data_IF_935020595352
#
_entry.id   IF_935020595352
#
_cell.length_a   1.000
_cell.length_b   1.000
_cell.length_c   1.000
_cell.angle_alpha   90.00
_cell.angle_beta   90.00
_cell.angle_gamma   90.00
#
_symmetry.space_group_name_H-M   'P 1'
#
loop_
_entity.id
_entity.type
_entity.pdbx_description
1 polymer ?
#
# COMPACT_ATOMS: atom_id res chain seq x y z
N UNK A 1 -5.21 -16.24 37.51
CA UNK A 1 -6.22 -16.49 36.92
C UNK A 1 -7.17 -15.90 36.68
N UNK A 2 -7.61 -15.41 35.20
CA UNK A 2 -8.57 -14.43 34.61
C UNK A 2 -9.77 -15.25 34.53
N UNK A 3 -11.12 -14.37 35.33
CA UNK A 3 -12.59 -14.99 35.04
C UNK A 3 -12.74 -14.17 33.62
N UNK A 4 -13.09 -14.47 32.81
CA UNK A 4 -14.03 -14.53 32.01
C UNK A 4 -14.65 -15.66 30.97
N UNK A 5 -14.40 -16.79 31.11
CA UNK A 5 -14.76 -18.24 30.34
C UNK A 5 -16.24 -18.13 31.00
N UNK A 6 -16.81 -18.11 30.06
CA UNK A 6 -17.77 -18.82 29.50
C UNK A 6 -19.11 -18.44 28.45
N UNK A 7 -19.53 -19.74 27.76
CA UNK A 7 -20.11 -19.75 26.79
C UNK A 7 -20.63 -19.01 25.76
N UNK A 8 -20.22 -19.59 24.41
CA UNK A 8 -21.32 -19.76 23.07
C UNK A 8 -20.38 -20.58 22.26
N UNK A 9 -20.28 -21.93 22.12
CA UNK A 9 -19.89 -23.61 21.91
C UNK A 9 -20.70 -23.51 20.80
N UNK A 10 -20.67 -22.51 19.31
CA UNK A 10 -21.32 -22.61 18.14
C UNK A 10 -20.23 -23.79 17.31
N UNK A 11 -20.67 -24.87 16.84
CA UNK A 11 -19.90 -25.81 16.03
C UNK A 11 -19.54 -25.33 14.96
N UNK A 12 -18.47 -24.45 13.92
CA UNK A 12 -17.84 -24.87 12.36
C UNK A 12 -17.83 -25.72 11.91
N UNK A 13 -18.16 -26.49 11.28
CA UNK A 13 -18.19 -27.29 10.50
C UNK A 13 -16.46 -28.05 9.82
N UNK A 14 -15.96 -28.89 9.89
CA UNK A 14 -14.69 -29.16 9.56
C UNK A 14 -14.41 -29.66 8.19
N UNK A 15 -13.52 -28.61 7.47
CA UNK A 15 -12.57 -28.63 6.56
C UNK A 15 -11.81 -27.23 6.45
N UNK A 16 -10.95 -26.94 7.45
CA UNK A 16 -10.21 -25.84 7.26
C UNK A 16 -8.77 -26.77 6.79
N UNK A 17 -8.71 -26.43 5.22
CA UNK A 17 -7.65 -26.97 5.22
C UNK A 17 -6.45 -26.25 5.62
N UNK A 18 -5.58 -26.94 6.35
CA UNK A 18 -4.65 -26.42 7.31
C UNK A 18 -3.73 -25.70 7.03
N UNK A 19 -3.38 -24.86 5.96
CA UNK A 19 -2.52 -23.83 5.51
C UNK A 19 -1.81 -23.15 6.85
N UNK A 20 -0.20 -23.84 7.17
CA UNK A 20 0.35 -23.31 7.83
C UNK A 20 0.25 -21.82 7.65
N UNK A 21 0.44 -21.09 8.41
CA UNK A 21 0.66 -19.43 8.56
C UNK A 21 1.78 -18.95 8.15
N UNK A 22 2.18 -18.39 6.97
CA UNK A 22 3.47 -18.27 6.52
C UNK A 22 4.51 -17.24 7.33
N UNK A 23 3.74 -16.96 8.13
CA UNK A 23 4.52 -16.34 9.43
C UNK A 23 5.08 -17.47 10.58
N UNK A 24 6.24 -17.43 10.71
CA UNK A 24 7.21 -18.09 11.37
C UNK A 24 6.38 -17.79 12.83
N UNK A 25 6.61 -19.20 13.89
CA UNK A 25 5.74 -19.15 15.15
C UNK A 25 6.29 -18.36 16.18
N UNK A 26 7.39 -17.71 16.14
CA UNK A 26 8.43 -16.52 16.77
C UNK A 26 7.83 -15.53 16.44
N UNK A 27 7.88 -15.18 15.46
CA UNK A 27 7.12 -13.76 14.76
C UNK A 27 5.78 -13.33 15.09
N UNK A 28 5.31 -14.64 15.12
CA UNK A 28 3.64 -14.46 15.37
C UNK A 28 3.33 -13.88 16.65
N UNK A 29 4.08 -15.10 17.36
CA UNK A 29 3.86 -14.57 18.78
C UNK A 29 4.12 -13.44 19.39
N UNK A 30 5.54 -12.83 19.05
CA UNK A 30 5.70 -11.49 19.12
C UNK A 30 4.65 -10.35 18.32
N UNK A 31 4.30 -10.31 17.34
CA UNK A 31 2.64 -10.02 17.01
C UNK A 31 1.95 -9.63 17.99
N UNK A 32 1.30 -10.95 18.63
CA UNK A 32 0.47 -11.22 19.20
C UNK A 32 0.30 -10.58 20.40
N UNK A 33 1.71 -10.46 21.14
CA UNK A 33 1.92 -9.94 22.48
C UNK A 33 2.00 -8.30 22.50
N UNK A 34 1.95 -8.12 20.88
CA UNK A 34 1.50 -6.12 21.00
C UNK A 34 2.94 -6.02 21.16
N UNK A 35 4.31 -6.54 20.56
CA UNK A 35 5.84 -5.96 20.60
C UNK A 35 5.61 -5.21 19.15
N UNK A 36 6.82 -4.77 19.38
CA UNK A 36 7.05 -4.00 18.35
C UNK A 36 7.76 -5.22 17.57
N UNK A 37 7.54 -5.25 15.91
CA UNK A 37 8.11 -5.98 15.19
C UNK A 37 8.41 -5.65 13.71
N UNK A 38 9.40 -5.45 13.24
CA UNK A 38 9.97 -4.89 11.87
C UNK A 38 9.20 -6.05 10.45
N UNK A 39 8.72 -4.71 9.77
CA UNK A 39 7.56 -5.88 8.95
C UNK A 39 8.46 -6.08 7.72
N UNK A 40 9.48 -5.71 7.74
CA UNK A 40 10.56 -6.74 6.80
C UNK A 40 10.72 -7.94 6.85
N UNK A 41 11.04 -8.36 8.46
CA UNK A 41 11.12 -10.00 8.99
C UNK A 41 10.18 -10.69 8.18
N UNK A 42 8.40 -10.26 7.90
CA UNK A 42 7.66 -10.81 7.80
C UNK A 42 7.82 -10.96 6.22
N UNK A 43 8.47 -10.15 5.29
CA UNK A 43 8.97 -10.28 3.88
C UNK A 43 9.95 -11.81 3.60
N UNK A 44 10.26 -12.12 4.48
CA UNK A 44 11.60 -13.29 3.98
C UNK A 44 10.73 -14.59 3.55
N UNK A 45 11.25 -15.03 2.68
CA UNK A 45 10.74 -16.48 2.34
C UNK A 45 11.72 -17.54 3.48
N UNK A 46 10.19 -18.27 4.13
CA UNK A 46 11.17 -19.29 4.69
C UNK A 46 11.68 -20.22 4.25
N UNK A 47 13.44 -20.52 4.64
CA UNK A 47 14.17 -20.99 3.74
C UNK A 47 13.84 -21.54 2.44
N UNK A 48 14.38 -20.71 1.05
CA UNK A 48 14.59 -21.37 0.25
C UNK A 48 16.08 -21.38 0.32
N UNK A 49 16.27 -23.10 0.55
CA UNK A 49 17.82 -23.48 -0.11
C UNK A 49 18.45 -22.52 -1.66
N UNK A 50 19.09 -21.95 -1.48
CA UNK A 50 20.08 -21.14 -2.26
C UNK A 50 20.77 -21.41 -2.70
N UNK A 51 20.65 -22.78 -2.24
CA UNK A 51 22.18 -23.65 -2.93
C UNK A 51 22.11 -24.05 -4.33
N UNK A 52 20.63 -24.34 -5.10
CA UNK A 52 20.46 -24.97 -6.42
C UNK A 52 20.09 -23.71 -7.23
N UNK A 53 21.20 -23.48 -8.49
CA UNK A 53 20.91 -23.01 -9.74
C UNK A 53 19.43 -23.09 -10.19
N UNK A 54 18.24 -22.11 -10.25
CA UNK A 54 17.23 -22.30 -10.70
C UNK A 54 17.25 -22.37 -12.27
N UNK A 55 16.79 -23.63 -13.27
CA UNK A 55 17.13 -23.87 -14.54
C UNK A 55 15.13 -23.77 -14.85
N UNK A 56 14.99 -23.08 -16.03
CA UNK A 56 13.55 -23.23 -16.28
C UNK A 56 13.68 -23.29 -18.00
N UNK A 57 12.89 -24.62 -17.75
CA UNK A 57 12.70 -25.47 -19.04
C UNK A 57 12.19 -24.35 -20.19
N UNK A 58 12.40 -23.61 -21.17
CA UNK A 58 11.45 -22.73 -21.79
C UNK A 58 11.22 -23.47 -23.49
N UNK A 59 10.02 -23.51 -23.95
CA UNK A 59 10.05 -24.03 -25.58
C UNK A 59 11.36 -23.44 -26.27
N UNK A 60 12.22 -22.19 -25.95
CA UNK A 60 13.28 -21.41 -26.54
C UNK A 60 14.52 -21.95 -25.97
N UNK A 61 14.66 -22.93 -24.91
CA UNK A 61 15.92 -23.48 -24.37
C UNK A 61 15.49 -23.21 -22.49
N UNK A 62 17.20 -23.55 -22.00
CA UNK A 62 16.84 -23.87 -20.80
C UNK A 62 17.25 -22.47 -20.52
N UNK A 63 16.61 -21.79 -19.44
CA UNK A 63 17.12 -20.02 -18.85
C UNK A 63 17.49 -20.92 -17.85
N UNK A 64 18.71 -20.33 -17.28
CA UNK A 64 19.38 -19.85 -15.88
C UNK A 64 18.81 -18.52 -15.20
N UNK A 65 18.10 -18.74 -14.37
CA UNK A 65 17.83 -18.21 -13.10
C UNK A 65 18.97 -17.44 -12.17
N UNK A 66 19.24 -16.16 -12.91
CA UNK A 66 20.38 -15.24 -11.69
C UNK A 66 19.97 -15.54 -10.56
N UNK A 67 20.39 -16.16 -9.53
CA UNK A 67 20.69 -15.92 -8.12
C UNK A 67 20.10 -14.88 -7.73
N UNK A 68 19.26 -14.67 -6.42
CA UNK A 68 18.51 -13.59 -6.13
C UNK A 68 19.82 -12.71 -5.38
N UNK A 69 20.13 -11.48 -5.47
CA UNK A 69 21.17 -10.91 -5.10
C UNK A 69 21.12 -10.67 -3.56
N UNK A 70 22.04 -11.37 -2.50
CA UNK A 70 22.04 -11.12 -1.44
C UNK A 70 21.79 -9.85 -0.34
N UNK A 71 22.03 -8.89 -1.56
CA UNK A 71 21.60 -7.17 -0.86
C UNK A 71 20.03 -6.89 -1.19
N UNK A 72 19.19 -7.70 -0.33
CA UNK A 72 17.87 -6.54 -0.07
C UNK A 72 18.43 -5.67 0.42
N UNK A 73 17.40 -4.47 -0.42
CA UNK A 73 17.58 -2.76 -0.08
C UNK A 73 16.73 -2.72 1.41
N UNK A 74 17.60 -2.42 2.47
CA UNK A 74 17.27 -1.66 3.73
C UNK A 74 15.61 -0.84 3.96
N UNK A 75 15.22 -0.46 2.21
CA UNK A 75 14.09 0.12 2.00
C UNK A 75 13.06 -0.15 1.87
N UNK A 76 11.78 -0.60 2.32
CA UNK A 76 10.36 -1.24 2.16
C UNK A 76 9.80 -0.36 1.20
N UNK A 77 9.44 -0.51 0.16
CA UNK A 77 8.78 -0.65 -0.96
C UNK A 77 7.16 -0.34 -0.39
N UNK A 78 6.11 0.63 -0.73
CA UNK A 78 4.91 0.67 -0.46
C UNK A 78 4.05 -0.51 -0.75
N UNK A 79 4.27 -0.85 -1.47
CA UNK A 79 4.27 -2.67 -2.19
C UNK A 79 4.31 -3.35 -1.21
N UNK A 80 5.39 -3.71 -1.16
CA UNK A 80 5.98 -4.78 0.13
C UNK A 80 5.62 -4.15 1.53
N UNK A 81 5.57 -2.79 1.91
CA UNK A 81 4.82 -2.84 2.96
C UNK A 81 3.06 -3.38 3.32
N UNK A 82 2.33 -3.17 2.31
CA UNK A 82 0.90 -3.57 1.84
C UNK A 82 1.12 -5.14 1.97
N UNK A 83 1.92 -5.78 1.15
CA UNK A 83 2.12 -6.90 1.34
C UNK A 83 2.67 -7.59 3.40
N UNK A 84 3.67 -6.97 3.47
CA UNK A 84 4.03 -7.40 5.00
C UNK A 84 3.00 -7.19 6.48
N UNK A 85 1.98 -5.50 5.91
CA UNK A 85 1.41 -5.34 6.70
C UNK A 85 0.09 -6.35 6.47
N UNK A 86 -0.81 -6.95 5.52
CA UNK A 86 -1.32 -7.59 5.10
C UNK A 86 -1.06 -9.43 6.41
N UNK A 87 0.06 -9.47 5.78
CA UNK A 87 0.52 -11.05 6.75
C UNK A 87 0.71 -10.45 8.33
N UNK A 88 1.12 -9.15 8.97
CA UNK A 88 0.73 -9.16 10.40
C UNK A 88 -0.90 -8.90 10.65
N UNK A 89 -1.47 -8.07 9.72
CA UNK A 89 -3.16 -8.09 10.25
C UNK A 89 -3.71 -9.47 10.17
N UNK A 90 -3.52 -10.26 8.94
CA UNK A 90 -3.92 -11.44 8.90
C UNK A 90 -3.51 -12.24 10.73
N UNK A 91 -2.37 -11.87 11.14
CA UNK A 91 -1.93 -12.80 12.48
C UNK A 91 -2.81 -12.05 13.47
N UNK A 92 -2.81 -10.89 13.82
CA UNK A 92 -4.04 -9.97 14.43
C UNK A 92 -5.18 -10.37 14.75
N UNK A 93 -5.87 -10.41 13.42
CA UNK A 93 -7.17 -11.16 13.35
C UNK A 93 -7.79 -12.46 13.22
N UNK A 94 -6.46 -13.39 13.12
CA UNK A 94 -6.51 -15.08 13.32
C UNK A 94 -7.40 -15.19 15.30
N UNK A 95 -6.91 -13.94 16.00
CA UNK A 95 -7.19 -13.89 17.45
C UNK A 95 -8.32 -12.20 17.61
N UNK A 96 -8.08 -11.77 17.17
CA UNK A 96 -8.87 -10.58 17.09
C UNK A 96 -9.97 -9.88 15.78
N UNK A 97 -10.61 -10.49 15.39
CA UNK A 97 -11.43 -10.86 14.44
C UNK A 97 -12.27 -9.16 13.93
N UNK A 98 -12.59 -8.20 14.94
CA UNK A 98 -13.44 -7.14 15.43
C UNK A 98 -12.44 -6.25 14.72
N UNK A 99 -10.50 -6.08 14.80
CA UNK A 99 -9.39 -5.21 14.57
C UNK A 99 -9.38 -5.23 13.00
N UNK A 100 -10.20 -5.84 12.13
CA UNK A 100 -9.91 -5.98 10.82
C UNK A 100 -10.20 -4.29 10.12
N UNK A 101 -11.22 -3.48 10.57
CA UNK A 101 -11.56 -2.36 9.42
C UNK A 101 -10.36 -1.27 10.13
N UNK A 102 -10.34 -1.32 11.62
CA UNK A 102 -9.29 -0.35 12.03
C UNK A 102 -8.03 -0.89 11.53
N UNK A 103 -7.49 -1.94 10.84
CA UNK A 103 -6.20 -2.63 10.46
C UNK A 103 -6.20 -1.73 8.60
N UNK A 104 -7.03 -2.20 8.24
CA UNK A 104 -7.61 -1.58 6.77
C UNK A 104 -7.31 -0.08 6.93
N UNK A 105 -7.94 0.94 7.50
CA UNK A 105 -7.84 2.05 7.48
C UNK A 105 -6.34 1.95 8.11
N UNK A 106 -6.23 1.90 8.90
CA UNK A 106 -4.26 2.21 9.15
C UNK A 106 -3.63 2.18 7.93
N UNK A 107 -3.94 1.03 7.29
CA UNK A 107 -2.81 0.42 5.74
C UNK A 107 -3.35 1.48 4.83
N UNK A 108 -4.64 2.00 4.30
CA UNK A 108 -4.93 3.24 3.71
C UNK A 108 -4.24 4.56 4.09
N UNK A 109 -3.83 4.77 5.66
CA UNK A 109 -3.23 6.31 6.20
C UNK A 109 -1.85 5.77 5.52
N UNK A 110 -1.03 4.61 5.63
CA UNK A 110 0.20 4.34 5.23
C UNK A 110 0.63 4.44 3.88
N UNK A 111 -0.88 4.09 3.20
CA UNK A 111 -0.36 4.03 1.08
C UNK A 111 -0.79 5.42 0.75
N UNK A 112 -1.56 5.96 1.64
CA UNK A 112 -1.90 7.32 1.26
C UNK A 112 -0.29 8.47 1.73
N UNK A 113 0.00 8.45 2.52
CA UNK A 113 1.48 8.77 2.94
C UNK A 113 2.37 8.53 2.06
N UNK A 114 2.40 7.54 1.92
CA UNK A 114 3.43 6.95 0.71
C UNK A 114 3.04 7.15 -0.35
N UNK A 115 1.99 7.65 -0.99
CA UNK A 115 1.29 8.23 -2.36
C UNK A 115 1.84 9.84 -2.44
N UNK A 116 1.25 10.43 -1.14
CA UNK A 116 1.44 12.04 -1.07
C UNK A 116 2.40 12.46 -0.79
N UNK A 117 3.43 11.71 -0.31
CA UNK A 117 5.31 12.23 -0.32
C UNK A 117 6.29 11.27 -0.68
N UNK A 118 6.28 10.50 -1.82
CA UNK A 118 7.09 9.60 -2.21
C UNK A 118 8.28 9.20 -0.41
N UNK A 119 9.35 9.10 -1.29
CA UNK A 119 9.84 8.28 -0.33
C UNK A 119 9.84 6.89 0.76
N UNK A 120 10.44 7.50 1.82
CA UNK A 120 10.31 6.50 2.79
C UNK A 120 9.69 7.16 4.29
N UNK A 121 8.98 8.61 4.41
CA UNK A 121 8.30 8.84 4.95
C UNK A 121 7.19 8.44 5.58
N UNK A 122 6.69 7.50 5.25
CA UNK A 122 5.40 6.58 5.68
C UNK A 122 5.94 5.82 6.11
N UNK A 123 6.86 4.75 6.16
CA UNK A 123 7.72 3.31 7.06
C UNK A 123 8.33 4.09 8.48
N UNK A 124 8.94 5.50 7.78
CA UNK A 124 9.38 6.07 9.08
C UNK A 124 8.21 6.56 10.53
N UNK A 125 6.87 6.71 9.54
CA UNK A 125 5.66 7.29 10.49
C UNK A 125 5.71 5.97 11.20
N UNK A 126 5.28 4.63 10.13
CA UNK A 126 5.01 3.29 10.97
C UNK A 126 6.13 2.99 12.25
N UNK A 127 7.20 3.20 11.59
CA UNK A 127 8.32 1.97 12.64
C UNK A 127 7.97 3.03 13.97
N UNK A 128 7.99 4.75 14.11
CA UNK A 128 7.79 5.50 15.60
C UNK A 128 6.21 5.73 15.84
N UNK A 129 4.96 4.90 14.77
CA UNK A 129 3.61 4.49 15.68
C UNK A 129 3.73 3.16 16.36
N UNK A 130 4.53 2.77 15.84
CA UNK A 130 4.48 0.45 15.94
C UNK A 130 5.06 0.96 17.32
N UNK A 131 6.66 1.54 17.32
CA UNK A 131 7.23 2.01 18.47
C UNK A 131 6.82 2.34 19.75
N UNK A 132 5.97 3.50 19.62
CA UNK A 132 4.42 4.07 20.40
C UNK A 132 3.58 3.32 21.32
N UNK A 133 3.34 2.50 19.86
CA UNK A 133 1.90 1.45 20.15
C UNK A 133 2.65 0.37 21.14
N UNK A 134 3.64 -0.11 21.04
CA UNK A 134 3.90 -1.35 21.45
C UNK A 134 4.93 -0.87 23.06
N UNK A 135 5.54 0.33 23.54
CA UNK A 135 5.80 1.12 24.29
C UNK A 135 3.90 1.17 25.21
N UNK A 136 2.92 1.77 24.72
CA UNK A 136 2.06 1.71 25.96
C UNK A 136 1.24 0.27 26.09
N UNK A 137 1.35 -0.80 25.40
CA UNK A 137 1.34 -1.96 26.13
C UNK A 137 2.04 -2.60 26.86
N UNK A 138 3.59 -2.18 26.84
CA UNK A 138 4.68 -2.54 28.01
C UNK A 138 4.62 -1.61 29.35
N UNK A 139 3.83 -0.17 29.04
CA UNK A 139 4.05 0.30 30.13
C UNK A 139 2.72 0.40 30.90
N UNK A 140 1.62 0.69 30.17
CA UNK A 140 0.35 0.50 30.85
C UNK A 140 -1.13 0.03 30.31
N UNK A 141 -0.23 -1.66 30.27
CA UNK A 141 -1.08 -2.66 29.36
C UNK A 141 -2.84 -2.15 28.41
N UNK A 142 -2.26 -0.92 27.34
CA UNK A 142 -3.09 0.05 26.90
C UNK A 142 -3.11 -0.49 25.43
N UNK A 143 -3.86 -0.85 24.71
CA UNK A 143 -4.10 -0.95 23.20
C UNK A 143 -3.65 -0.02 22.69
N UNK A 144 -3.46 0.59 21.50
CA UNK A 144 -3.87 1.61 20.58
C UNK A 144 -4.28 1.42 19.95
N UNK A 145 -5.43 2.51 18.84
CA UNK A 145 -6.36 2.13 17.92
C UNK A 145 -5.12 3.08 16.50
N UNK A 146 -5.85 2.35 15.71
CA UNK A 146 -4.35 2.36 14.56
C UNK A 146 -5.18 3.27 13.23
N UNK A 147 -6.57 2.93 13.63
CA UNK A 147 -7.32 3.38 12.30
C UNK A 147 -7.17 5.32 12.09
N UNK A 148 -6.70 5.78 13.07
CA UNK A 148 -6.76 7.18 13.54
C UNK A 148 -5.56 7.53 12.87
N UNK A 149 -4.68 8.71 11.90
CA UNK A 149 -3.84 9.15 11.62
C UNK A 149 -3.47 9.94 12.97
N UNK A 150 -1.95 9.98 13.67
CA UNK A 150 -1.33 10.55 14.38
C UNK A 150 -1.19 11.88 14.33
N UNK A 151 -2.42 12.81 14.39
CA UNK A 151 -1.59 14.34 14.02
C UNK A 151 -0.16 14.75 13.78
N UNK A 152 -0.09 14.29 15.22
CA UNK A 152 1.76 14.87 15.97
C UNK A 152 2.64 14.53 15.51
N UNK A 153 2.55 12.90 15.10
CA UNK A 153 3.88 12.21 14.33
C UNK A 153 3.38 12.91 12.91
N UNK A 154 2.48 13.08 12.02
CA UNK A 154 2.35 12.99 10.75
C UNK A 154 3.29 14.50 10.39
N UNK A 155 2.46 15.38 11.36
CA UNK A 155 2.95 16.63 11.40
C UNK A 155 5.03 16.91 11.60
N UNK A 156 5.40 16.09 12.47
CA UNK A 156 6.93 16.08 12.51
C UNK A 156 7.46 15.38 12.01
N UNK A 157 6.61 14.59 10.65
CA UNK A 157 7.52 14.14 9.78
C UNK A 157 7.33 14.45 8.19
N UNK A 158 6.41 15.07 8.23
CA UNK A 158 5.96 15.62 6.99
C UNK A 158 5.37 17.32 6.99
N UNK A 159 5.48 17.66 7.71
CA UNK A 159 4.87 19.17 7.83
C UNK A 159 6.32 20.21 6.99
N UNK A 160 7.77 19.49 6.63
CA UNK A 160 8.85 20.52 5.88
C UNK A 160 9.04 19.87 4.36
N UNK A 161 7.57 19.07 4.04
CA UNK A 161 7.86 17.94 2.82
C UNK A 161 6.90 18.63 1.96
N UNK A 162 7.40 18.88 0.48
CA UNK A 162 6.25 19.30 -0.56
C UNK A 162 5.61 18.39 -0.82
N UNK A 163 4.43 18.02 -0.79
CA UNK A 163 3.12 17.16 -1.25
C UNK A 163 3.19 17.31 -2.49
N UNK A 164 3.53 15.64 -3.26
CA UNK A 164 3.67 15.33 -4.53
C UNK A 164 2.03 15.41 -5.03
N UNK A 165 1.13 15.35 -3.87
CA UNK A 165 -0.39 15.72 -5.19
C UNK A 165 -0.67 16.79 -5.29
N UNK A 166 -1.66 17.22 -5.96
CA UNK A 166 -1.87 18.15 -6.40
C UNK A 166 -2.77 18.79 -5.62
N UNK A 167 -2.24 20.24 -5.34
CA UNK A 167 -3.19 20.84 -4.70
C UNK A 167 -4.71 21.54 -4.82
N UNK A 168 -5.20 21.37 -5.81
CA UNK A 168 -6.31 21.70 -6.33
C UNK A 168 -7.19 20.53 -6.18
N UNK A 169 -6.92 19.15 -6.26
CA UNK A 169 -8.17 18.33 -5.85
C UNK A 169 -7.38 16.86 -4.94
N UNK A 170 -6.41 17.24 -4.37
CA UNK A 170 -5.36 16.18 -4.14
C UNK A 170 -4.84 14.73 -4.15
N UNK A 171 -5.25 14.67 -5.70
CA UNK A 171 -4.73 13.68 -6.37
C UNK A 171 -2.77 13.40 -6.80
N UNK A 172 -2.24 12.06 -6.47
CA UNK A 172 -1.00 11.96 -6.65
C UNK A 172 -0.94 12.01 -7.98
N UNK A 173 -1.60 11.71 -8.80
CA UNK A 173 -1.40 11.74 -10.28
C UNK A 173 -1.03 12.54 -10.95
N UNK A 174 -0.87 13.48 -10.80
CA UNK A 174 -0.57 15.36 -11.59
C UNK A 174 -0.40 16.48 -10.67
N UNK A 175 0.43 17.01 -11.19
CA UNK A 175 0.61 18.57 -10.73
C UNK A 175 -0.50 19.31 -11.01
N UNK A 176 -0.26 20.23 -10.15
CA UNK A 176 -1.56 21.12 -9.97
C UNK A 176 -1.70 22.00 -11.55
N UNK A 177 -0.84 22.42 -11.86
CA UNK A 177 -0.94 22.40 -13.62
C UNK A 177 -1.65 21.63 -14.22
N UNK A 178 -1.98 20.80 -14.09
CA UNK A 178 -2.15 19.37 -15.00
C UNK A 178 -3.65 19.01 -14.56
N UNK A 179 -4.42 19.85 -13.13
CA UNK A 179 -5.17 19.62 -12.68
C UNK A 179 -6.45 20.27 -13.49
N UNK A 180 -7.44 19.77 -14.04
CA UNK A 180 -8.38 19.64 -14.43
C UNK A 180 -10.06 20.48 -13.67
N UNK A 181 -8.92 20.76 -12.25
CA UNK A 181 -10.56 20.93 -10.85
C UNK A 181 -10.98 19.77 -10.49
N UNK A 182 -10.71 18.04 -10.43
CA UNK A 182 -10.79 16.76 -10.38
C UNK A 182 -12.17 16.29 -11.20
N UNK A 183 -11.76 16.96 -12.26
CA UNK A 183 -12.61 16.67 -13.65
C UNK A 183 -11.79 16.06 -14.97
N UNK A 184 -12.10 14.71 -15.00
CA UNK A 184 -11.40 13.60 -15.82
C UNK A 184 -11.58 14.40 -17.50
N UNK A 185 -10.72 14.69 -18.37
CA UNK A 185 -10.97 14.72 -19.90
C UNK A 185 -11.67 13.95 -20.31
N UNK A 186 -12.42 14.06 -21.72
CA UNK A 186 -13.24 13.08 -22.02
C UNK A 186 -11.40 12.56 -23.03
N UNK A 187 -11.63 11.27 -22.63
CA UNK A 187 -11.33 10.27 -24.34
C UNK A 187 -11.64 9.86 -25.61
N UNK A 188 -12.86 9.80 -25.21
CA UNK A 188 -13.61 10.32 -27.10
C UNK A 188 -13.58 11.45 -27.34
N UNK A 189 -13.22 12.98 -26.98
CA UNK A 189 -13.24 13.96 -27.20
C UNK A 189 -12.26 13.99 -27.62
N UNK A 190 -10.77 13.45 -26.98
CA UNK A 190 -9.63 13.59 -27.44
C UNK A 190 -8.90 12.74 -28.71
N UNK A 191 -9.56 11.43 -28.76
CA UNK A 191 -9.29 10.76 -30.11
C UNK A 191 -10.03 10.55 -31.17
N UNK A 192 -11.27 10.25 -30.93
CA UNK A 192 -12.15 10.25 -31.78
C UNK A 192 -13.10 11.47 -32.17
N UNK A 193 -13.52 12.51 -31.57
CA UNK A 193 -14.67 13.38 -31.06
C UNK A 193 -15.89 12.42 -30.05
N UNK A 194 -16.65 13.22 -29.22
CA UNK A 194 -17.45 12.89 -28.55
C UNK A 194 -18.68 13.33 -28.81
N UNK A 195 -19.48 11.87 -28.87
CA UNK A 195 -20.84 11.96 -29.51
C UNK A 195 -21.74 11.77 -28.88
N UNK A 196 -21.93 12.16 -27.42
CA UNK A 196 -22.63 12.53 -26.07
C UNK A 196 -23.22 13.93 -26.27
N UNK A 197 -23.93 14.63 -26.43
CA UNK A 197 -25.15 15.66 -26.39
C UNK A 197 -24.89 16.31 -24.31
N UNK A 198 -24.54 15.46 -23.65
CA UNK A 198 -24.72 16.37 -22.22
C UNK A 198 -23.14 15.20 -21.64
N UNK A 199 -22.11 15.54 -22.24
CA UNK A 199 -20.74 14.93 -21.64
C UNK A 199 -20.50 14.97 -20.59
N UNK A 200 -20.58 14.44 -19.50
CA UNK A 200 -19.83 14.50 -17.68
C UNK A 200 -18.29 14.75 -17.54
N UNK A 201 -17.41 14.30 -18.83
CA UNK A 201 -16.10 14.85 -18.59
C UNK A 201 -15.92 16.33 -19.33
N UNK A 202 -14.76 16.22 -19.30
CA UNK A 202 -14.17 17.98 -19.97
C UNK A 202 -13.68 17.74 -21.33
N UNK A 203 -14.65 18.54 -21.99
CA UNK A 203 -14.18 18.29 -23.78
C UNK A 203 -12.87 19.16 -23.83
N UNK A 204 -11.72 18.83 -23.80
CA UNK A 204 -10.24 19.91 -23.61
C UNK A 204 -9.19 18.95 -23.58
N UNK A 205 -8.39 19.51 -24.45
CA UNK A 205 -7.10 18.62 -25.25
C UNK A 205 -6.42 18.59 -24.10
N UNK A 206 -6.19 16.94 -23.79
CA UNK A 206 -5.63 16.24 -22.81
C UNK A 206 -3.84 16.36 -22.68
N UNK A 207 -3.51 17.16 -23.51
CA UNK A 207 -1.99 17.25 -23.97
C UNK A 207 -1.62 18.66 -23.68
N UNK A 208 -2.44 20.05 -24.16
CA UNK A 208 -1.99 20.89 -23.57
C UNK A 208 -3.62 21.92 -22.89
N UNK A 209 -4.51 20.99 -22.47
CA UNK A 209 -5.76 22.04 -21.67
C UNK A 209 -6.40 23.00 -22.57
N UNK A 210 -5.80 22.91 -23.88
CA UNK A 210 -6.81 24.02 -24.74
C UNK A 210 -8.33 23.50 -25.23
N UNK A 211 -9.03 24.49 -25.36
CA UNK A 211 -10.26 23.91 -26.43
C UNK A 211 -10.47 23.30 -27.50
N UNK A 212 -9.71 22.15 -27.56
CA UNK A 212 -9.63 21.75 -28.51
C UNK A 212 -9.12 19.89 -28.33
N UNK A 213 -9.62 19.00 -29.14
CA UNK A 213 -8.60 17.73 -29.70
C UNK A 213 -7.50 17.30 -29.64
N UNK A 214 -6.78 16.39 -28.60
CA UNK A 214 -5.60 16.02 -28.82
C UNK A 214 -5.17 16.09 -30.25
N UNK A 215 -6.03 15.73 -31.38
CA UNK A 215 -5.76 14.89 -32.40
C UNK A 215 -5.33 16.55 -33.72
N UNK A 216 -5.87 17.69 -32.85
CA UNK A 216 -5.90 18.94 -33.67
C UNK A 216 -5.00 19.75 -32.81
N UNK A 217 -3.92 19.38 -31.85
CA UNK A 217 -3.46 20.05 -30.88
C UNK A 217 -2.02 20.53 -31.58
N UNK A 218 -1.94 21.72 -31.65
CA UNK A 218 -0.99 22.65 -32.29
C UNK A 218 0.67 22.39 -31.87
N UNK A 219 0.95 21.80 -30.36
CA UNK A 219 1.29 21.57 -29.93
C UNK A 219 1.89 19.72 -29.20
N UNK A 220 1.26 19.24 -30.15
CA UNK A 220 1.16 17.67 -30.13
C UNK A 220 2.28 17.44 -31.24
N UNK A 221 3.55 16.94 -30.91
CA UNK A 221 4.93 16.57 -31.70
C UNK A 221 4.47 15.04 -32.57
N UNK A 222 3.08 14.39 -32.79
CA UNK A 222 2.48 13.52 -33.35
C UNK A 222 1.64 14.12 -34.45
N UNK A 223 1.04 15.35 -34.66
CA UNK A 223 0.37 15.95 -35.81
C UNK A 223 1.57 16.85 -36.51
N UNK A 224 2.70 16.93 -36.89
CA UNK A 224 3.42 17.20 -37.97
C UNK A 224 3.85 15.84 -38.52
N UNK A 225 3.45 15.40 -39.87
CA UNK A 225 3.60 14.72 -40.87
C UNK A 225 2.44 14.94 -41.99
N UNK A 226 2.00 15.63 -42.60
CA UNK A 226 1.73 15.85 -43.94
C UNK A 226 2.19 17.48 -44.93
#
# INVERSE_FOLDING_TARGET
>A
MAPWASKLLIAEPASSVYHPSPVCPVLRQQILLGNYVDLVQLLQPSIIDTSQPREIQTNLGLVQLRNPSPTRSKNITPTEFALAFSLYRGVICSVYPTRRTELDEYLRIELDMALRFGGLGFYTYHVHFTSQAAGRIKQFNQGTYWGALDSKLYCRIFAARASLSCQLCGAPSHPALACLGGRMACNNFNDLGCSFSSCRLMHICSFCGGPHARSTCPHNPTTSAD
#
